data_IF_801702517178
#
_entry.id   IF_801702517178
#
_cell.length_a   1.000
_cell.length_b   1.000
_cell.length_c   1.000
_cell.angle_alpha   90.00
_cell.angle_beta   90.00
_cell.angle_gamma   90.00
#
_symmetry.space_group_name_H-M   'P 1'
#
loop_
_entity.id
_entity.type
_entity.pdbx_description
1 polymer ?
#
# COMPACT_ATOMS: atom_id res chain seq x y z
N UNK A 1 -44.07 59.21 29.21
CA UNK A 1 -42.92 58.52 29.19
C UNK A 1 -42.75 57.34 28.56
N UNK A 2 -42.75 57.57 27.61
CA UNK A 2 -42.54 55.88 26.64
C UNK A 2 -41.30 55.43 26.76
N UNK A 3 -41.22 53.55 27.38
CA UNK A 3 -40.49 53.31 27.39
C UNK A 3 -40.36 51.98 26.21
N UNK A 4 -39.26 52.45 25.09
CA UNK A 4 -38.89 51.35 23.84
C UNK A 4 -38.90 50.23 24.23
N UNK A 5 -39.95 49.04 23.39
CA UNK A 5 -40.26 48.08 23.31
C UNK A 5 -39.69 47.63 22.13
N UNK A 6 -38.03 47.29 21.65
CA UNK A 6 -37.48 47.04 20.70
C UNK A 6 -36.58 45.41 20.69
N UNK A 7 -37.12 44.96 19.95
CA UNK A 7 -35.74 43.58 19.31
C UNK A 7 -35.88 42.43 20.60
N UNK A 8 -36.52 41.76 20.55
CA UNK A 8 -36.25 40.46 19.96
C UNK A 8 -36.59 39.54 18.87
N UNK A 9 -35.60 39.75 17.92
CA UNK A 9 -35.78 39.00 16.96
C UNK A 9 -34.11 38.42 17.47
N UNK A 10 -34.51 37.48 17.73
CA UNK A 10 -33.57 36.00 17.87
C UNK A 10 -33.40 35.16 16.37
N UNK A 11 -32.22 35.79 15.84
CA UNK A 11 -31.62 35.08 14.68
C UNK A 11 -31.84 33.12 15.13
N UNK A 12 -32.94 32.63 14.75
CA UNK A 12 -33.07 31.22 14.27
C UNK A 12 -31.42 30.88 13.03
N UNK A 13 -30.73 30.41 13.98
CA UNK A 13 -29.85 29.69 12.81
C UNK A 13 -29.96 28.50 12.01
N UNK A 14 -29.89 28.52 11.54
CA UNK A 14 -30.20 26.82 10.24
C UNK A 14 -29.51 25.60 10.88
N UNK A 15 -30.36 25.14 12.20
CA UNK A 15 -30.04 24.02 12.48
C UNK A 15 -30.06 22.65 11.62
N UNK A 16 -31.32 22.70 10.60
CA UNK A 16 -31.79 22.01 10.11
C UNK A 16 -31.05 21.44 8.91
N UNK A 17 -30.01 22.53 7.97
CA UNK A 17 -29.28 21.85 6.92
C UNK A 17 -27.86 21.70 7.51
N UNK A 18 -27.16 21.69 8.58
CA UNK A 18 -26.01 21.58 9.39
C UNK A 18 -26.08 19.98 9.19
N UNK A 19 -27.65 19.29 10.07
CA UNK A 19 -27.76 18.12 10.16
C UNK A 19 -27.97 17.52 9.24
N UNK A 20 -28.35 17.30 8.02
CA UNK A 20 -28.65 16.93 6.76
C UNK A 20 -27.27 16.34 6.17
N UNK A 21 -26.19 17.66 6.06
CA UNK A 21 -25.03 17.21 5.43
C UNK A 21 -24.28 16.41 6.59
N UNK A 22 -24.18 16.71 7.83
CA UNK A 22 -24.13 15.62 8.86
C UNK A 22 -24.05 14.30 8.47
N UNK A 23 -25.52 13.67 8.14
CA UNK A 23 -25.87 12.78 7.88
C UNK A 23 -25.02 12.01 6.72
N UNK A 24 -25.34 12.86 5.84
CA UNK A 24 -25.21 12.59 4.38
C UNK A 24 -23.23 12.12 4.63
N UNK A 25 -22.56 12.76 5.12
CA UNK A 25 -21.12 12.32 5.51
C UNK A 25 -21.11 11.08 6.27
N UNK A 26 -21.76 10.80 7.46
CA UNK A 26 -21.85 9.87 7.78
C UNK A 26 -21.92 8.58 7.23
N UNK A 27 -23.37 8.86 6.06
CA UNK A 27 -23.52 7.74 5.43
C UNK A 27 -22.68 7.10 4.31
N UNK A 28 -21.84 8.49 3.79
CA UNK A 28 -20.62 8.04 2.61
C UNK A 28 -19.79 7.09 3.33
N UNK A 29 -19.38 7.92 4.49
CA UNK A 29 -18.57 7.24 5.59
C UNK A 29 -18.50 5.79 5.38
N UNK A 30 -19.90 5.50 5.96
CA UNK A 30 -20.13 3.88 6.45
C UNK A 30 -20.07 3.15 4.79
N UNK A 31 -20.70 3.70 3.76
CA UNK A 31 -20.51 3.35 2.33
C UNK A 31 -18.62 2.81 1.99
N UNK A 32 -18.17 3.67 2.05
CA UNK A 32 -16.76 3.70 1.93
C UNK A 32 -16.13 2.13 2.91
N UNK A 33 -16.15 2.16 4.43
CA UNK A 33 -15.59 1.22 5.39
C UNK A 33 -16.50 0.09 4.73
N UNK A 34 -17.72 0.28 4.39
CA UNK A 34 -18.85 -1.31 4.08
C UNK A 34 -18.10 -1.70 2.57
N UNK A 35 -17.52 -0.98 1.68
CA UNK A 35 -16.98 -1.46 0.63
C UNK A 35 -15.77 -1.60 0.59
N UNK A 36 -14.78 -1.01 1.20
CA UNK A 36 -12.98 -1.82 1.87
C UNK A 36 -13.59 -2.87 2.90
N UNK A 37 -14.57 -3.68 3.50
CA UNK A 37 -14.57 -4.74 4.10
C UNK A 37 -14.76 -5.57 3.12
N UNK A 38 -15.99 -4.72 2.48
CA UNK A 38 -16.27 -6.29 1.18
C UNK A 38 -14.88 -6.71 0.53
N UNK A 39 -14.18 -5.25 -0.10
CA UNK A 39 -12.96 -5.89 -0.71
C UNK A 39 -11.97 -6.63 0.03
N UNK A 40 -11.77 -6.70 1.45
CA UNK A 40 -10.99 -7.27 1.96
C UNK A 40 -11.62 -9.29 2.27
N UNK A 41 -12.64 -9.18 2.64
CA UNK A 41 -13.54 -10.14 2.38
C UNK A 41 -13.32 -11.06 1.21
N UNK A 42 -13.34 -10.47 0.14
CA UNK A 42 -12.94 -11.03 -1.53
C UNK A 42 -11.26 -11.02 -1.30
N UNK A 43 -10.72 -10.70 -1.02
CA UNK A 43 -9.59 -11.12 -1.06
C UNK A 43 -9.21 -12.45 -0.33
N UNK A 44 -9.29 -12.39 1.10
CA UNK A 44 -9.73 -13.56 1.52
C UNK A 44 -9.82 -14.77 0.83
N UNK A 45 -10.93 -14.63 -0.04
CA UNK A 45 -11.66 -15.82 -0.72
C UNK A 45 -10.35 -15.82 -1.96
N UNK A 46 -9.75 -15.07 -2.02
CA UNK A 46 -8.60 -15.53 -3.72
C UNK A 46 -7.34 -16.44 -2.83
N UNK A 47 -6.83 -16.08 -1.66
CA UNK A 47 -5.70 -16.82 -0.87
C UNK A 47 -5.43 -18.02 -1.47
N UNK A 48 -4.58 -18.30 -1.93
CA UNK A 48 -4.09 -19.77 -2.66
C UNK A 48 -2.52 -19.79 -2.57
N UNK A 49 -2.10 -21.23 -2.97
CA UNK A 49 -0.60 -22.08 -2.90
C UNK A 49 0.41 -20.51 -3.15
N UNK A 50 -0.12 -19.85 -4.05
CA UNK A 50 0.96 -18.72 -4.18
C UNK A 50 1.21 -17.69 -3.20
N UNK A 51 -0.21 -17.29 -1.99
CA UNK A 51 0.21 -16.79 -1.12
C UNK A 51 0.91 -18.04 -0.21
N UNK A 52 1.33 -19.06 -0.22
CA UNK A 52 2.14 -20.05 1.00
C UNK A 52 3.21 -20.37 0.18
N UNK A 53 3.77 -20.05 -1.44
CA UNK A 53 4.75 -20.06 -1.58
C UNK A 53 6.03 -18.28 -1.70
N UNK A 54 4.80 -17.64 -1.73
CA UNK A 54 5.39 -16.41 -1.06
C UNK A 54 6.13 -16.15 -0.26
N UNK A 55 5.47 -16.52 0.71
CA UNK A 55 5.37 -16.70 2.70
C UNK A 55 7.25 -17.41 2.51
N UNK A 56 6.97 -18.97 2.11
CA UNK A 56 8.06 -19.46 1.87
C UNK A 56 9.49 -18.92 1.53
N UNK A 57 9.13 -18.01 0.68
CA UNK A 57 10.31 -17.24 0.04
C UNK A 57 10.81 -16.28 0.70
N UNK A 58 9.83 -15.88 1.40
CA UNK A 58 10.14 -14.64 2.94
C UNK A 58 10.64 -14.98 3.64
N UNK A 59 10.11 -16.37 4.19
CA UNK A 59 11.01 -17.07 5.38
C UNK A 59 12.18 -17.00 4.92
N UNK A 60 12.73 -17.97 3.59
CA UNK A 60 13.91 -18.28 3.46
C UNK A 60 15.01 -17.09 3.56
N UNK A 61 14.57 -16.16 3.23
CA UNK A 61 15.79 -14.58 3.54
C UNK A 61 16.27 -14.35 4.44
N UNK A 62 17.93 -14.79 4.66
CA UNK A 62 18.10 -14.49 5.76
C UNK A 62 19.04 -13.17 6.06
N UNK A 63 19.07 -12.11 5.15
CA UNK A 63 19.10 -10.80 5.35
C UNK A 63 18.27 -9.89 6.01
N UNK A 64 17.65 -9.24 4.65
CA UNK A 64 16.84 -8.09 5.21
C UNK A 64 15.42 -8.20 3.80
N UNK A 65 14.70 -8.10 3.78
CA UNK A 65 13.54 -7.34 3.11
C UNK A 65 13.44 -6.09 2.55
N UNK A 66 13.92 -6.14 1.38
CA UNK A 66 13.83 -4.38 0.55
C UNK A 66 12.64 -4.69 0.04
N UNK A 67 12.01 -3.85 0.68
CA UNK A 67 10.42 -3.08 -0.09
C UNK A 67 10.41 -2.06 -1.26
N UNK A 68 10.13 -2.22 -2.26
CA UNK A 68 10.19 -1.44 -3.01
C UNK A 68 9.07 -1.14 -4.25
N UNK A 69 8.55 0.14 -4.57
CA UNK A 69 7.55 0.84 -5.20
C UNK A 69 7.61 2.09 -5.48
N UNK A 70 6.45 2.15 -6.68
CA UNK A 70 6.54 3.84 -7.16
C UNK A 70 5.39 4.81 -6.60
N UNK A 71 5.25 5.55 -6.27
CA UNK A 71 3.96 6.54 -6.18
C UNK A 71 3.20 6.23 -4.91
N UNK A 72 2.30 6.08 -5.23
CA UNK A 72 1.19 4.97 -4.17
C UNK A 72 1.92 3.72 -3.71
N UNK A 73 2.11 2.93 -4.32
CA UNK A 73 2.71 1.42 -4.28
C UNK A 73 3.98 1.97 -3.00
N UNK A 74 4.35 3.00 -3.58
CA UNK A 74 5.41 3.28 -2.50
C UNK A 74 6.02 3.95 -1.38
N UNK A 75 4.26 4.26 -1.49
CA UNK A 75 3.64 4.68 0.19
C UNK A 75 3.00 3.50 1.67
N UNK A 76 2.56 2.58 0.67
CA UNK A 76 2.15 1.10 1.04
C UNK A 76 3.71 0.95 1.16
N UNK A 77 4.57 0.58 0.51
CA UNK A 77 5.76 -0.24 0.41
C UNK A 77 6.46 0.45 2.01
N UNK A 78 6.64 1.22 2.04
CA UNK A 78 7.30 1.98 2.99
C UNK A 78 6.76 1.48 4.57
N UNK A 79 5.13 1.52 4.55
CA UNK A 79 4.77 0.97 5.77
C UNK A 79 4.74 -0.42 6.06
N UNK A 80 4.85 -1.24 4.86
CA UNK A 80 4.99 -2.77 4.63
C UNK A 80 6.47 -2.92 5.57
N UNK A 81 7.57 -1.85 5.03
CA UNK A 81 8.79 -2.38 5.40
C UNK A 81 9.04 -1.97 7.20
N UNK A 82 8.20 -0.78 7.34
CA UNK A 82 7.77 -0.51 8.93
C UNK A 82 7.84 -1.43 9.67
N UNK A 83 6.40 -1.80 9.30
CA UNK A 83 5.62 -2.97 10.38
C UNK A 83 6.54 -4.07 10.14
N UNK A 84 6.97 -5.10 8.93
CA UNK A 84 7.94 -6.05 8.91
C UNK A 84 9.34 -5.75 10.17
N UNK A 85 10.09 -4.48 10.33
CA UNK A 85 11.12 -3.92 10.99
C UNK A 85 10.27 -4.08 12.50
N UNK A 86 9.17 -3.56 12.49
CA UNK A 86 8.51 -3.30 14.44
C UNK A 86 8.20 -5.08 14.54
N UNK A 87 8.10 -5.93 13.81
CA UNK A 87 7.80 -7.05 14.22
C UNK A 87 8.65 -8.64 14.24
N UNK A 88 9.64 -8.13 13.85
CA UNK A 88 11.04 -8.60 14.16
C UNK A 88 11.97 -8.91 12.64
N UNK A 89 11.05 -8.63 11.63
CA UNK A 89 11.52 -9.21 9.95
C UNK A 89 12.58 -7.88 9.57
N UNK A 90 13.54 -7.65 9.70
CA UNK A 90 14.41 -6.96 9.05
C UNK A 90 14.03 -6.57 7.74
N UNK A 91 13.63 -5.10 7.79
CA UNK A 91 13.24 -4.64 6.51
C UNK A 91 13.47 -3.31 5.91
N UNK A 92 13.83 -2.88 5.15
CA UNK A 92 13.48 -1.19 5.01
C UNK A 92 13.09 -1.27 3.03
N UNK A 93 12.60 0.15 2.90
CA UNK A 93 11.87 0.62 1.69
C UNK A 93 13.12 1.51 0.47
N UNK A 94 13.46 0.77 -0.16
CA UNK A 94 14.36 1.40 -1.63
C UNK A 94 13.42 2.06 -2.48
N UNK A 95 13.30 3.65 -3.14
CA UNK A 95 12.50 4.11 -3.71
C UNK A 95 13.41 3.38 -5.16
N UNK A 96 12.29 2.90 -5.99
CA UNK A 96 13.21 2.71 -7.17
C UNK A 96 14.27 3.99 -8.09
N UNK A 97 13.68 4.76 -7.92
CA UNK A 97 14.60 5.49 -8.59
C UNK A 97 15.69 6.19 -7.87
N UNK A 98 16.16 5.83 -6.97
CA UNK A 98 17.00 6.27 -5.66
C UNK A 98 18.08 4.31 -6.63
N UNK A 99 17.31 3.82 -6.40
CA UNK A 99 18.11 2.10 -6.81
C UNK A 99 18.96 2.47 -8.31
N UNK A 100 18.04 2.93 -9.28
CA UNK A 100 18.71 3.41 -10.35
C UNK A 100 19.95 4.24 -10.13
N UNK A 101 20.34 4.98 -9.16
CA UNK A 101 21.15 6.35 -8.94
C UNK A 101 21.97 5.81 -7.75
N UNK A 102 22.39 3.83 -7.41
CA UNK A 102 23.25 3.69 -6.69
C UNK A 102 22.90 2.91 -5.47
N UNK A 103 21.65 2.99 -4.91
CA UNK A 103 21.20 2.27 -4.38
C UNK A 103 20.75 0.52 -4.44
N UNK A 104 20.60 0.36 -5.78
CA UNK A 104 21.16 -1.12 -6.03
C UNK A 104 22.15 -1.46 -4.96
N UNK A 105 23.19 -0.85 -4.56
CA UNK A 105 24.50 -1.41 -3.72
C UNK A 105 24.11 -2.32 -2.19
N UNK A 106 23.33 -1.47 -1.80
CA UNK A 106 22.23 -2.06 -0.59
C UNK A 106 21.96 -3.50 -0.71
N UNK A 107 21.42 -3.65 -1.40
CA UNK A 107 20.88 -4.79 -1.94
C UNK A 107 21.74 -5.72 -1.54
N UNK A 108 22.30 -6.76 -0.70
CA UNK A 108 23.14 -7.89 -0.51
C UNK A 108 22.41 -9.65 -1.23
N UNK A 109 23.47 -10.07 -1.13
CA UNK A 109 22.70 -11.57 -1.66
C UNK A 109 21.92 -12.19 -0.52
N UNK A 110 22.23 -12.07 0.73
CA UNK A 110 21.11 -12.61 2.01
C UNK A 110 19.84 -11.78 1.54
N UNK A 111 19.34 -10.96 0.98
CA UNK A 111 18.01 -9.90 1.18
C UNK A 111 17.23 -10.52 0.36
N UNK A 112 15.76 -10.25 0.16
CA UNK A 112 14.98 -10.55 -0.80
C UNK A 112 14.55 -9.34 -0.66
N UNK A 113 13.44 -9.07 -2.47
CA UNK A 113 13.26 -8.36 -2.70
C UNK A 113 11.26 -8.45 -2.82
N UNK A 114 10.62 -7.47 -1.80
CA UNK A 114 9.34 -7.18 -2.20
C UNK A 114 8.53 -6.09 -3.20
N UNK A 115 8.52 -6.39 -4.09
CA UNK A 115 7.87 -5.32 -5.61
C UNK A 115 6.52 -5.36 -5.41
N UNK A 116 5.80 -3.69 -5.63
CA UNK A 116 4.56 -3.32 -5.48
C UNK A 116 4.24 -2.20 -6.85
N UNK A 117 3.64 -3.16 -7.71
CA UNK A 117 3.13 -2.48 -8.50
C UNK A 117 1.35 -2.82 -8.89
N UNK A 118 0.86 -1.71 -8.86
CA UNK A 118 -0.74 -1.92 -9.25
C UNK A 118 -1.14 -2.45 -11.11
N UNK A 119 -0.31 -2.07 -11.94
CA UNK A 119 -0.22 -2.22 -13.03
C UNK A 119 0.87 -3.48 -13.56
N UNK A 120 1.19 -3.72 -12.51
CA UNK A 120 2.71 -4.77 -12.86
C UNK A 120 3.80 -4.14 -14.12
N UNK A 121 3.45 -2.72 -14.45
CA UNK A 121 4.52 -2.60 -15.45
C UNK A 121 4.82 -1.53 -15.01
N UNK A 122 5.25 -0.75 -14.00
CA UNK A 122 6.14 0.36 -13.76
C UNK A 122 7.66 0.14 -14.12
N UNK A 123 8.28 1.14 -14.79
CA UNK A 123 9.22 1.06 -15.60
C UNK A 123 10.45 1.49 -14.75
N UNK A 124 10.36 2.05 -13.54
CA UNK A 124 11.36 2.76 -12.61
C UNK A 124 11.90 1.28 -11.57
N UNK A 125 10.96 0.30 -11.80
CA UNK A 125 11.25 -1.06 -11.83
C UNK A 125 12.01 -1.91 -12.08
N UNK A 126 12.65 -2.09 -13.25
CA UNK A 126 12.88 -2.47 -14.23
C UNK A 126 14.13 -2.97 -13.90
N UNK A 127 14.95 -1.67 -13.74
CA UNK A 127 16.60 -1.48 -12.93
C UNK A 127 16.88 -2.87 -11.40
N UNK A 128 15.90 -2.26 -10.69
CA UNK A 128 15.76 -3.31 -9.88
C UNK A 128 15.86 -4.79 -9.54
N UNK A 129 14.84 -5.28 -10.93
CA UNK A 129 14.34 -6.51 -11.35
C UNK A 129 15.73 -6.99 -11.86
N UNK A 130 15.65 -5.97 -13.17
CA UNK A 130 17.16 -7.08 -13.74
C UNK A 130 18.28 -7.20 -12.75
N UNK A 131 18.37 -6.50 -11.87
CA UNK A 131 19.13 -6.43 -10.55
C UNK A 131 19.71 -7.54 -9.95
N UNK A 132 18.34 -8.05 -9.42
CA UNK A 132 17.58 -9.12 -8.35
C UNK A 132 18.25 -10.16 -9.31
N UNK A 133 17.51 -10.28 -10.43
CA UNK A 133 17.41 -11.78 -11.16
C UNK A 133 19.30 -11.93 -11.44
N UNK A 134 19.73 -10.94 -11.65
CA UNK A 134 21.05 -11.38 -12.02
C UNK A 134 22.13 -11.63 -11.06
N UNK A 135 21.69 -11.54 -9.58
CA UNK A 135 22.36 -11.53 -8.52
C UNK A 135 21.82 -13.01 -7.51
N UNK A 136 20.34 -13.29 -8.60
CA UNK A 136 20.12 -14.42 -7.80
C UNK A 136 18.89 -14.21 -6.51
N UNK A 137 18.89 -12.86 -6.16
CA UNK A 137 18.15 -12.24 -5.18
C UNK A 137 16.77 -12.63 -5.39
N UNK A 138 15.89 -13.59 -4.15
CA UNK A 138 14.73 -13.72 -4.46
C UNK A 138 13.54 -12.37 -4.69
N UNK A 139 12.93 -12.40 -5.55
CA UNK A 139 11.87 -11.61 -5.88
C UNK A 139 10.38 -11.49 -5.58
N UNK A 140 9.85 -11.42 -4.90
CA UNK A 140 8.22 -11.11 -4.58
C UNK A 140 7.49 -9.75 -5.40
N UNK A 141 6.36 -10.17 -5.99
CA UNK A 141 5.90 -9.34 -6.60
C UNK A 141 4.51 -9.24 -6.03
N UNK A 142 3.41 -8.28 -5.75
CA UNK A 142 2.77 -7.32 -5.42
C UNK A 142 1.92 -6.95 -6.47
N UNK A 143 0.89 -7.36 -7.12
CA UNK A 143 0.98 -6.57 -8.40
C UNK A 143 -1.13 -6.99 -8.25
N UNK A 144 -1.81 -5.33 -9.02
CA UNK A 144 -3.10 -5.68 -8.86
C UNK A 144 -3.81 -5.99 -10.26
N UNK A 145 -2.95 -6.25 -11.48
CA UNK A 145 -3.11 -7.05 -12.35
C UNK A 145 -2.32 -8.60 -12.72
N UNK A 146 -2.96 -9.73 -13.89
CA UNK A 146 -1.90 -10.48 -14.12
C UNK A 146 -2.85 -10.76 -15.53
N UNK A 147 -1.94 -11.59 -16.38
CA UNK A 147 -0.79 -10.99 -16.52
C UNK A 147 0.28 -9.57 -16.37
N UNK A 148 1.37 -9.82 -15.70
CA UNK A 148 2.28 -8.45 -15.69
C UNK A 148 3.36 -8.54 -16.23
N UNK A 149 4.74 -8.14 -16.47
CA UNK A 149 5.93 -8.04 -16.22
C UNK A 149 6.85 -8.46 -15.33
N UNK A 150 6.10 -7.91 -14.30
CA UNK A 150 6.94 -7.66 -12.95
C UNK A 150 6.01 -8.87 -12.34
N UNK A 151 5.22 -9.26 -12.61
CA UNK A 151 4.72 -10.33 -11.97
C UNK A 151 4.98 -11.91 -12.81
N UNK A 152 5.23 -11.65 -14.16
CA UNK A 152 6.12 -12.87 -14.78
C UNK A 152 7.81 -13.45 -13.90
N UNK A 153 8.26 -11.91 -14.12
CA UNK A 153 9.89 -11.91 -13.34
C UNK A 153 9.84 -12.44 -12.09
N UNK A 154 8.79 -12.19 -11.46
CA UNK A 154 9.01 -12.92 -9.81
C UNK A 154 9.21 -14.25 -9.39
N UNK A 155 9.76 -14.81 -8.53
CA UNK A 155 9.56 -15.91 -8.31
C UNK A 155 8.49 -16.66 -7.86
N UNK A 156 7.81 -15.78 -6.64
CA UNK A 156 6.40 -15.39 -6.37
C UNK A 156 5.50 -14.09 -6.76
N UNK A 157 4.19 -14.06 -6.91
CA UNK A 157 3.37 -13.03 -7.60
C UNK A 157 1.72 -13.29 -6.91
N UNK A 158 1.38 -12.01 -5.85
CA UNK A 158 0.63 -12.14 -5.37
C UNK A 158 -0.40 -11.00 -5.88
#
# INVERSE_FOLDING_TARGET
MEVNKKTEDALEAPEVAESQHGRQDIDSARRVLGNEASALLALANTLDDKFIKALDVLSAVTGRVVVTGMGKSGHIGRKIAATLASTGTPAHYVHPGEASHGDLGMIGPDDGVLALSNSGETAELNDLVAYAKFRGIPLLAMVGKAPSTLGSAADGAL
#
